data_IF_740336852798
#
_entry.id   IF_740336852798
#
_cell.length_a   1.000
_cell.length_b   1.000
_cell.length_c   1.000
_cell.angle_alpha   90.00
_cell.angle_beta   90.00
_cell.angle_gamma   90.00
#
_symmetry.space_group_name_H-M   'P 1'
#
loop_
_entity.id
_entity.type
_entity.pdbx_description
1 polymer ?
2 non-polymer ?
3 water ?
#
# COMPACT_ATOMS: atom_id res chain seq x y z
N UNK A 1 3.52 0.66 7.21
CA UNK A 1 3.62 -0.38 8.28
C UNK A 1 5.07 -0.53 8.79
N UNK A 2 6.06 -0.12 8.01
CA UNK A 2 7.50 -0.26 8.27
C UNK A 2 8.27 0.77 7.43
N UNK A 3 9.63 0.77 7.51
CA UNK A 3 10.44 1.87 6.98
C UNK A 3 10.41 1.99 5.44
N UNK A 4 10.07 0.90 4.77
CA UNK A 4 9.89 0.90 3.30
C UNK A 4 8.67 1.73 2.94
N UNK A 5 7.55 1.45 3.61
CA UNK A 5 6.29 2.22 3.43
C UNK A 5 6.48 3.66 3.89
N UNK A 6 7.27 3.89 4.94
CA UNK A 6 7.57 5.26 5.41
C UNK A 6 8.27 6.10 4.32
N UNK A 7 9.33 5.56 3.71
CA UNK A 7 10.03 6.28 2.61
C UNK A 7 9.07 6.49 1.43
N UNK A 8 8.35 5.44 1.02
CA UNK A 8 7.39 5.53 -0.10
C UNK A 8 6.37 6.64 0.15
N UNK A 9 5.80 6.70 1.37
CA UNK A 9 4.77 7.68 1.73
C UNK A 9 5.34 9.10 1.62
N UNK A 10 6.56 9.28 2.07
CA UNK A 10 7.23 10.60 2.08
C UNK A 10 7.39 11.09 0.62
N UNK A 11 7.70 10.20 -0.30
CA UNK A 11 7.85 10.55 -1.73
C UNK A 11 6.47 10.84 -2.28
N UNK A 12 5.47 9.99 -2.02
CA UNK A 12 4.13 10.23 -2.58
C UNK A 12 3.55 11.56 -2.12
N UNK A 13 3.70 11.91 -0.83
CA UNK A 13 2.97 13.06 -0.24
C UNK A 13 3.51 14.37 -0.81
N UNK A 14 4.78 14.44 -1.19
CA UNK A 14 5.38 15.72 -1.63
C UNK A 14 5.76 15.72 -3.11
N UNK A 15 6.01 14.54 -3.72
CA UNK A 15 6.68 14.50 -5.05
C UNK A 15 5.79 13.81 -6.07
N UNK A 16 4.47 13.73 -5.91
CA UNK A 16 3.59 13.16 -6.95
C UNK A 16 2.41 14.09 -7.22
N UNK A 17 1.98 14.07 -8.48
CA UNK A 17 0.74 14.74 -8.94
C UNK A 17 -0.03 13.71 -9.76
N UNK A 18 -1.30 13.97 -9.97
CA UNK A 18 -2.10 13.14 -10.89
C UNK A 18 -2.02 13.82 -12.26
N UNK A 19 -1.46 13.12 -13.25
CA UNK A 19 -1.35 13.63 -14.65
C UNK A 19 -2.46 12.98 -15.48
N UNK A 20 -3.18 13.77 -16.27
CA UNK A 20 -4.23 13.26 -17.18
C UNK A 20 -3.91 13.69 -18.62
N UNK A 21 -3.70 12.72 -19.50
CA UNK A 21 -3.51 12.92 -20.97
C UNK A 21 -4.76 12.33 -21.66
N UNK A 22 -4.80 12.35 -22.98
CA UNK A 22 -5.88 11.65 -23.73
C UNK A 22 -5.83 10.13 -23.59
N UNK A 23 -4.70 9.59 -23.07
CA UNK A 23 -4.46 8.13 -22.88
C UNK A 23 -4.86 7.68 -21.46
N UNK A 24 -5.24 8.60 -20.57
CA UNK A 24 -5.66 8.25 -19.21
C UNK A 24 -5.07 9.12 -18.10
N UNK A 25 -5.34 8.68 -16.87
CA UNK A 25 -4.79 9.22 -15.61
C UNK A 25 -3.56 8.41 -15.19
N UNK A 26 -2.46 9.09 -14.85
CA UNK A 26 -1.17 8.47 -14.46
C UNK A 26 -0.67 9.09 -13.16
N UNK A 27 -0.08 8.26 -12.30
CA UNK A 27 0.85 8.75 -11.26
C UNK A 27 2.00 9.44 -11.99
N UNK A 28 2.35 10.64 -11.58
CA UNK A 28 3.48 11.39 -12.17
C UNK A 28 4.41 11.78 -11.03
N UNK A 29 5.68 11.43 -11.12
CA UNK A 29 6.73 11.77 -10.14
C UNK A 29 7.39 13.10 -10.51
N UNK A 30 7.33 14.06 -9.59
CA UNK A 30 8.07 15.33 -9.70
C UNK A 30 9.47 15.10 -9.15
N UNK A 31 10.52 15.55 -9.86
CA UNK A 31 11.92 15.23 -9.49
C UNK A 31 12.62 16.47 -8.92
N UNK A 32 12.46 17.62 -9.56
CA UNK A 32 13.05 18.92 -9.10
C UNK A 32 12.43 20.04 -9.91
N UNK A 33 12.49 21.27 -9.39
CA UNK A 33 11.96 22.48 -10.07
C UNK A 33 10.54 22.13 -10.61
N UNK A 34 10.36 22.26 -11.96
CA UNK A 34 9.01 21.99 -12.56
C UNK A 34 9.15 20.74 -13.46
N UNK A 35 10.15 19.92 -13.19
CA UNK A 35 10.48 18.74 -14.03
C UNK A 35 9.89 17.47 -13.38
N UNK A 36 9.17 16.70 -14.17
CA UNK A 36 8.53 15.45 -13.73
C UNK A 36 8.76 14.35 -14.78
N UNK A 37 8.39 13.15 -14.43
CA UNK A 37 8.50 11.98 -15.34
C UNK A 37 7.16 11.27 -15.44
N UNK A 38 6.99 10.56 -16.56
CA UNK A 38 5.73 9.81 -16.84
C UNK A 38 6.06 8.77 -17.89
N UNK A 39 5.37 7.60 -17.94
CA UNK A 39 5.65 6.67 -19.03
C UNK A 39 5.39 7.31 -20.39
N UNK A 40 6.27 6.98 -21.37
CA UNK A 40 6.19 7.57 -22.72
C UNK A 40 4.86 7.20 -23.38
N UNK A 41 4.30 6.02 -23.08
CA UNK A 41 2.97 5.64 -23.63
C UNK A 41 1.81 6.52 -23.14
N UNK A 42 1.99 7.43 -22.17
CA UNK A 42 1.00 8.47 -21.83
C UNK A 42 0.79 9.48 -22.96
N UNK A 43 1.71 9.56 -23.94
CA UNK A 43 1.62 10.43 -25.14
C UNK A 43 1.40 11.90 -24.75
N UNK A 44 2.31 12.46 -23.97
CA UNK A 44 2.18 13.86 -23.51
C UNK A 44 2.13 14.78 -24.73
N UNK A 45 1.19 15.73 -24.76
CA UNK A 45 1.10 16.77 -25.79
C UNK A 45 1.52 18.15 -25.30
N UNK A 46 0.95 19.20 -25.89
CA UNK A 46 1.26 20.62 -25.62
C UNK A 46 0.59 21.05 -24.31
N UNK A 47 -0.49 20.37 -23.93
CA UNK A 47 -1.33 20.65 -22.73
C UNK A 47 -1.55 19.31 -22.00
N UNK A 48 -1.46 19.38 -20.67
CA UNK A 48 -1.71 18.21 -19.81
C UNK A 48 -2.53 18.72 -18.60
N UNK A 49 -3.31 17.85 -17.97
CA UNK A 49 -4.01 18.21 -16.73
C UNK A 49 -3.16 17.69 -15.58
N UNK A 50 -2.91 18.55 -14.58
CA UNK A 50 -2.08 18.25 -13.39
C UNK A 50 -3.02 18.52 -12.19
N UNK A 51 -3.47 17.46 -11.50
CA UNK A 51 -4.43 17.58 -10.37
C UNK A 51 -5.63 18.37 -10.90
N UNK A 52 -6.10 18.05 -12.11
CA UNK A 52 -7.30 18.61 -12.80
C UNK A 52 -7.14 20.10 -13.13
N UNK A 53 -5.93 20.64 -13.17
CA UNK A 53 -5.62 22.03 -13.63
C UNK A 53 -5.00 21.93 -15.04
N UNK A 54 -5.59 22.63 -15.99
CA UNK A 54 -5.02 22.77 -17.36
C UNK A 54 -3.64 23.41 -17.30
N UNK A 55 -2.62 22.72 -17.80
CA UNK A 55 -1.19 23.10 -17.63
C UNK A 55 -0.49 23.02 -19.01
N UNK A 56 0.19 24.10 -19.41
CA UNK A 56 1.04 24.07 -20.60
C UNK A 56 2.26 23.22 -20.35
N UNK A 57 2.62 22.41 -21.32
CA UNK A 57 3.89 21.63 -21.32
C UNK A 57 4.98 22.52 -21.93
N UNK A 58 5.99 22.90 -21.16
CA UNK A 58 7.09 23.77 -21.66
C UNK A 58 8.10 22.95 -22.45
N UNK A 59 8.30 21.66 -22.17
CA UNK A 59 9.25 20.79 -22.88
C UNK A 59 8.88 19.34 -22.55
N UNK A 60 9.05 18.43 -23.47
CA UNK A 60 8.82 16.99 -23.22
C UNK A 60 9.81 16.20 -24.06
N UNK A 61 10.50 15.25 -23.47
CA UNK A 61 11.53 14.46 -24.17
C UNK A 61 11.35 12.96 -23.83
N UNK A 62 11.04 12.15 -24.82
CA UNK A 62 10.99 10.68 -24.72
C UNK A 62 12.40 10.14 -24.75
N UNK A 63 12.89 9.63 -23.66
CA UNK A 63 14.30 9.18 -23.58
C UNK A 63 14.53 7.88 -24.36
N UNK A 64 15.71 7.78 -24.97
CA UNK A 64 16.20 6.56 -25.64
C UNK A 64 17.66 6.37 -25.21
N UNK A 65 18.16 5.16 -25.18
CA UNK A 65 19.58 4.91 -24.87
C UNK A 65 20.42 5.22 -26.13
N UNK A 66 21.74 5.13 -25.96
CA UNK A 66 22.69 5.41 -27.07
C UNK A 66 22.73 4.26 -28.08
N UNK A 67 22.01 3.16 -27.89
CA UNK A 67 21.69 2.23 -29.02
C UNK A 67 20.44 2.69 -29.77
N UNK A 68 19.82 3.83 -29.41
CA UNK A 68 18.58 4.37 -30.01
C UNK A 68 17.47 3.34 -29.70
N UNK A 69 17.44 2.84 -28.46
CA UNK A 69 16.40 1.91 -27.97
C UNK A 69 15.52 2.65 -26.93
N UNK A 70 14.22 2.56 -27.11
CA UNK A 70 13.23 3.10 -26.15
C UNK A 70 13.66 2.81 -24.69
N UNK A 71 13.55 3.82 -23.80
CA UNK A 71 13.61 3.62 -22.32
C UNK A 71 12.22 3.75 -21.64
N UNK A 72 11.20 4.22 -22.34
CA UNK A 72 9.79 4.34 -21.87
C UNK A 72 9.65 5.40 -20.79
N UNK A 73 10.64 6.29 -20.64
CA UNK A 73 10.57 7.45 -19.70
C UNK A 73 10.40 8.70 -20.57
N UNK A 74 9.38 9.50 -20.32
CA UNK A 74 9.29 10.89 -20.80
C UNK A 74 9.57 11.88 -19.65
N UNK A 75 10.47 12.82 -19.88
CA UNK A 75 10.76 13.95 -18.97
C UNK A 75 9.94 15.11 -19.44
N UNK A 76 9.16 15.70 -18.53
CA UNK A 76 8.21 16.80 -18.82
C UNK A 76 8.60 17.99 -17.97
N UNK A 77 8.73 19.16 -18.59
CA UNK A 77 8.78 20.42 -17.82
C UNK A 77 7.41 21.09 -17.87
N UNK A 78 6.83 21.38 -16.71
CA UNK A 78 5.42 21.86 -16.57
C UNK A 78 5.42 23.39 -16.35
N UNK A 79 4.49 24.11 -16.96
CA UNK A 79 4.25 25.55 -16.65
C UNK A 79 3.40 25.67 -15.38
N UNK A 80 4.00 25.25 -14.28
CA UNK A 80 3.38 25.18 -12.94
C UNK A 80 3.94 26.33 -12.12
N UNK A 81 3.16 26.84 -11.16
CA UNK A 81 3.53 28.00 -10.35
C UNK A 81 4.29 27.59 -9.08
N UNK A 82 4.69 26.32 -8.97
CA UNK A 82 5.28 25.76 -7.75
C UNK A 82 6.34 24.73 -8.12
N UNK A 83 7.49 24.72 -7.43
CA UNK A 83 8.55 23.74 -7.63
C UNK A 83 8.30 22.50 -6.76
N UNK A 84 8.78 21.37 -7.25
CA UNK A 84 8.86 20.11 -6.47
C UNK A 84 10.06 20.21 -5.54
N UNK A 85 9.93 19.58 -4.38
CA UNK A 85 11.10 19.21 -3.55
C UNK A 85 12.12 18.51 -4.44
N UNK A 86 13.38 18.90 -4.36
CA UNK A 86 14.47 18.26 -5.13
C UNK A 86 14.80 16.90 -4.52
N UNK A 87 14.48 15.81 -5.20
CA UNK A 87 14.76 14.41 -4.74
C UNK A 87 15.85 13.75 -5.58
N UNK A 88 16.63 14.49 -6.35
CA UNK A 88 17.63 13.86 -7.24
C UNK A 88 18.69 13.10 -6.44
N UNK A 89 18.93 13.45 -5.17
CA UNK A 89 19.93 12.72 -4.36
C UNK A 89 19.41 11.34 -3.95
N UNK A 90 18.14 11.01 -4.19
CA UNK A 90 17.60 9.65 -3.92
C UNK A 90 17.64 8.74 -5.17
N UNK A 91 18.15 9.24 -6.28
CA UNK A 91 18.21 8.48 -7.56
C UNK A 91 19.51 7.69 -7.62
N UNK A 92 19.47 6.40 -8.00
CA UNK A 92 20.67 5.61 -8.20
C UNK A 92 21.52 6.16 -9.34
N UNK A 93 22.83 5.98 -9.23
CA UNK A 93 23.74 6.39 -10.34
C UNK A 93 23.86 5.29 -11.43
N UNK A 94 23.73 4.02 -11.06
CA UNK A 94 23.97 2.89 -12.00
C UNK A 94 22.79 1.91 -12.01
N UNK A 95 22.72 1.09 -13.06
CA UNK A 95 21.76 -0.03 -13.19
C UNK A 95 22.07 -1.02 -12.06
N UNK A 96 21.07 -1.57 -11.41
CA UNK A 96 21.27 -2.47 -10.26
C UNK A 96 20.03 -3.32 -10.06
N UNK A 97 20.18 -4.33 -9.21
CA UNK A 97 19.09 -5.15 -8.62
C UNK A 97 18.85 -4.63 -7.20
N UNK A 98 17.67 -4.90 -6.64
CA UNK A 98 17.25 -4.35 -5.32
C UNK A 98 16.49 -5.41 -4.53
N UNK A 99 16.53 -5.30 -3.20
CA UNK A 99 15.60 -6.07 -2.34
C UNK A 99 14.52 -5.14 -1.77
N UNK A 100 13.35 -5.73 -1.55
CA UNK A 100 12.30 -5.19 -0.65
C UNK A 100 11.86 -3.82 -1.19
N UNK A 101 11.31 -3.80 -2.39
CA UNK A 101 10.79 -2.57 -3.04
C UNK A 101 9.28 -2.42 -2.80
N UNK A 102 8.82 -1.18 -2.85
CA UNK A 102 7.39 -0.79 -2.75
C UNK A 102 7.05 -0.09 -4.05
N UNK A 103 5.88 -0.41 -4.60
CA UNK A 103 5.28 0.29 -5.76
C UNK A 103 4.13 1.13 -5.19
N UNK A 104 4.19 2.44 -5.37
CA UNK A 104 3.19 3.39 -4.85
C UNK A 104 2.43 4.07 -5.99
N UNK A 105 1.12 4.19 -5.85
CA UNK A 105 0.20 4.73 -6.89
C UNK A 105 -0.73 5.73 -6.24
N UNK A 106 -0.99 6.85 -6.90
CA UNK A 106 -2.03 7.78 -6.45
C UNK A 106 -2.81 8.30 -7.66
N UNK A 107 -4.01 7.76 -7.87
CA UNK A 107 -4.93 8.28 -8.91
C UNK A 107 -6.33 8.40 -8.31
N UNK A 108 -7.28 8.94 -9.09
CA UNK A 108 -8.74 8.88 -8.78
C UNK A 108 -9.20 7.41 -8.56
N UNK A 109 -8.70 6.48 -9.35
CA UNK A 109 -9.06 5.03 -9.30
C UNK A 109 -8.38 4.34 -8.08
N UNK A 110 -7.10 4.64 -7.85
CA UNK A 110 -6.27 3.99 -6.79
C UNK A 110 -5.60 5.05 -5.91
N UNK A 111 -6.33 5.72 -4.98
CA UNK A 111 -5.73 6.66 -4.04
C UNK A 111 -4.96 5.98 -2.92
N UNK A 112 -3.77 6.53 -2.58
CA UNK A 112 -3.01 6.09 -1.39
C UNK A 112 -2.80 4.59 -1.44
N UNK A 113 -2.38 4.06 -2.59
CA UNK A 113 -2.11 2.62 -2.80
C UNK A 113 -0.61 2.36 -2.67
N UNK A 114 -0.21 1.40 -1.85
CA UNK A 114 1.19 0.97 -1.62
C UNK A 114 1.24 -0.54 -1.71
N UNK A 115 2.11 -1.08 -2.57
CA UNK A 115 2.19 -2.55 -2.83
C UNK A 115 3.61 -2.99 -2.51
N UNK A 116 3.83 -3.91 -1.55
CA UNK A 116 5.16 -4.46 -1.32
C UNK A 116 5.45 -5.51 -2.41
N UNK A 117 6.31 -5.18 -3.36
CA UNK A 117 6.54 -6.05 -4.56
C UNK A 117 7.73 -6.99 -4.34
N UNK A 118 8.57 -6.77 -3.35
CA UNK A 118 9.67 -7.67 -2.96
C UNK A 118 10.90 -7.45 -3.81
N UNK A 119 11.55 -8.53 -4.21
CA UNK A 119 12.85 -8.50 -4.93
C UNK A 119 12.68 -7.90 -6.34
N UNK A 120 13.60 -6.99 -6.70
CA UNK A 120 13.58 -6.34 -8.04
C UNK A 120 14.82 -6.81 -8.84
N UNK A 121 14.60 -7.42 -10.00
CA UNK A 121 15.66 -7.89 -10.92
C UNK A 121 15.99 -6.80 -11.96
N UNK A 122 17.26 -6.54 -12.17
CA UNK A 122 17.73 -5.85 -13.42
C UNK A 122 17.50 -6.79 -14.60
N UNK A 123 16.35 -6.69 -15.23
CA UNK A 123 15.86 -7.59 -16.29
C UNK A 123 16.54 -7.23 -17.62
N UNK A 124 16.68 -5.94 -17.87
CA UNK A 124 17.30 -5.40 -19.09
C UNK A 124 16.31 -5.27 -20.22
N UNK A 125 16.46 -6.13 -21.24
CA UNK A 125 15.65 -6.02 -22.48
C UNK A 125 14.26 -6.59 -22.21
N UNK A 126 13.24 -5.90 -22.70
CA UNK A 126 11.82 -6.33 -22.71
C UNK A 126 11.18 -5.82 -23.99
N UNK A 127 10.45 -6.72 -24.64
CA UNK A 127 9.50 -6.31 -25.69
C UNK A 127 8.20 -5.86 -25.04
N UNK A 128 8.05 -4.54 -24.84
CA UNK A 128 6.97 -3.92 -24.07
C UNK A 128 5.86 -3.45 -25.01
N UNK A 129 4.75 -4.18 -25.07
CA UNK A 129 3.67 -3.82 -26.04
C UNK A 129 4.17 -3.78 -27.49
N UNK A 130 5.10 -4.67 -27.85
CA UNK A 130 5.67 -4.67 -29.21
C UNK A 130 6.90 -3.78 -29.37
N UNK A 131 7.28 -2.98 -28.37
CA UNK A 131 8.38 -2.00 -28.57
C UNK A 131 9.61 -2.50 -27.82
N UNK A 132 10.76 -2.77 -28.48
CA UNK A 132 11.98 -3.14 -27.76
C UNK A 132 12.34 -2.03 -26.77
N UNK A 133 12.55 -2.40 -25.52
CA UNK A 133 12.80 -1.45 -24.40
C UNK A 133 14.01 -1.92 -23.60
N UNK A 134 14.88 -1.02 -23.15
CA UNK A 134 16.04 -1.36 -22.31
C UNK A 134 15.86 -0.81 -20.88
N UNK A 135 16.77 -1.20 -20.00
CA UNK A 135 16.82 -0.75 -18.58
C UNK A 135 15.52 -1.06 -17.83
N UNK A 136 14.95 -2.24 -18.04
CA UNK A 136 13.71 -2.69 -17.36
C UNK A 136 14.06 -3.43 -16.07
N UNK A 137 13.37 -3.04 -15.00
CA UNK A 137 13.33 -3.73 -13.70
C UNK A 137 12.09 -4.63 -13.67
N UNK A 138 12.21 -5.81 -13.09
CA UNK A 138 11.07 -6.76 -12.98
C UNK A 138 10.83 -7.13 -11.51
N UNK A 139 9.57 -7.25 -11.15
CA UNK A 139 9.14 -7.73 -9.80
C UNK A 139 7.98 -8.69 -9.98
N UNK A 140 7.83 -9.60 -9.02
CA UNK A 140 6.89 -10.73 -9.13
C UNK A 140 5.63 -10.28 -8.42
N UNK A 141 4.90 -9.35 -9.00
CA UNK A 141 3.56 -8.96 -8.49
C UNK A 141 2.66 -8.79 -9.70
N UNK A 142 1.41 -9.33 -9.64
CA UNK A 142 0.41 -9.15 -10.69
C UNK A 142 -0.21 -7.74 -10.69
N UNK A 143 0.57 -6.80 -11.21
CA UNK A 143 0.15 -5.38 -11.39
C UNK A 143 -0.94 -5.30 -12.48
N UNK A 144 -1.73 -4.22 -12.43
CA UNK A 144 -3.01 -4.09 -13.17
C UNK A 144 -3.01 -2.72 -13.84
N UNK A 145 -3.79 -2.60 -14.91
CA UNK A 145 -4.15 -1.32 -15.54
C UNK A 145 -4.57 -0.34 -14.43
N UNK A 146 -3.99 0.86 -14.47
CA UNK A 146 -4.17 1.90 -13.44
C UNK A 146 -2.89 2.16 -12.65
N UNK A 147 -1.89 1.28 -12.71
CA UNK A 147 -0.65 1.40 -11.89
C UNK A 147 0.50 2.04 -12.67
N UNK A 148 0.31 2.35 -13.98
CA UNK A 148 1.40 2.92 -14.81
C UNK A 148 1.73 4.31 -14.28
N UNK A 149 3.03 4.54 -14.12
CA UNK A 149 3.58 5.80 -13.59
C UNK A 149 3.83 5.62 -12.10
N UNK A 150 3.37 4.51 -11.52
CA UNK A 150 3.57 4.27 -10.09
C UNK A 150 5.04 4.29 -9.75
N UNK A 151 5.36 4.79 -8.57
CA UNK A 151 6.78 4.97 -8.18
C UNK A 151 7.30 3.72 -7.48
N UNK A 152 8.45 3.24 -7.91
CA UNK A 152 9.16 2.10 -7.25
C UNK A 152 10.28 2.66 -6.38
N UNK A 153 10.24 2.32 -5.08
CA UNK A 153 11.24 2.78 -4.09
C UNK A 153 11.78 1.60 -3.30
N UNK A 154 12.98 1.80 -2.79
CA UNK A 154 13.47 1.05 -1.61
C UNK A 154 13.65 2.09 -0.49
N UNK A 155 13.96 1.64 0.73
CA UNK A 155 14.42 2.58 1.77
C UNK A 155 15.59 3.37 1.18
N UNK A 156 15.40 4.66 1.02
CA UNK A 156 16.45 5.61 0.69
C UNK A 156 16.61 5.82 -0.78
N UNK A 157 15.99 5.00 -1.66
CA UNK A 157 16.18 5.19 -3.12
C UNK A 157 14.85 5.17 -3.91
N UNK A 158 14.77 6.05 -4.88
CA UNK A 158 13.68 6.12 -5.89
C UNK A 158 14.26 5.48 -7.15
N UNK A 159 13.82 4.26 -7.52
CA UNK A 159 14.60 3.46 -8.50
C UNK A 159 13.89 3.33 -9.85
N UNK A 160 12.61 3.65 -10.00
CA UNK A 160 11.91 3.42 -11.28
C UNK A 160 10.47 3.87 -11.27
N UNK A 161 9.84 3.80 -12.44
CA UNK A 161 8.40 4.09 -12.62
C UNK A 161 7.78 2.90 -13.38
N UNK A 162 6.66 2.41 -12.86
CA UNK A 162 5.94 1.24 -13.40
C UNK A 162 5.48 1.54 -14.84
N UNK A 163 5.73 0.63 -15.79
CA UNK A 163 5.40 0.86 -17.24
C UNK A 163 4.63 -0.32 -17.85
N UNK A 164 4.50 -1.46 -17.18
CA UNK A 164 3.73 -2.58 -17.75
C UNK A 164 3.68 -3.80 -16.89
N UNK A 165 3.04 -4.85 -17.41
CA UNK A 165 2.95 -6.12 -16.69
C UNK A 165 2.54 -7.21 -17.65
N UNK A 166 2.66 -8.48 -17.26
CA UNK A 166 2.20 -9.63 -18.11
C UNK A 166 1.13 -10.45 -17.36
N UNK A 167 0.52 -9.91 -16.32
CA UNK A 167 -0.49 -10.62 -15.50
C UNK A 167 0.11 -11.24 -14.25
N UNK A 168 1.39 -11.66 -14.28
CA UNK A 168 2.12 -12.31 -13.15
C UNK A 168 3.30 -11.46 -12.65
N UNK A 169 4.03 -10.86 -13.58
CA UNK A 169 5.15 -9.91 -13.28
C UNK A 169 4.77 -8.48 -13.68
N UNK A 170 5.45 -7.54 -13.04
CA UNK A 170 5.36 -6.11 -13.34
C UNK A 170 6.74 -5.59 -13.72
N UNK A 171 6.75 -4.55 -14.52
CA UNK A 171 7.97 -3.98 -15.13
C UNK A 171 8.03 -2.47 -14.90
N UNK A 172 9.23 -2.02 -14.51
CA UNK A 172 9.45 -0.57 -14.31
C UNK A 172 10.62 -0.14 -15.21
N UNK A 173 10.59 1.10 -15.65
CA UNK A 173 11.74 1.77 -16.30
C UNK A 173 12.65 2.35 -15.23
N UNK A 174 13.95 2.12 -15.30
CA UNK A 174 14.91 2.67 -14.33
C UNK A 174 14.86 4.17 -14.34
N UNK A 175 15.01 4.75 -13.14
CA UNK A 175 15.41 6.19 -13.05
C UNK A 175 16.89 6.22 -12.62
N UNK A 176 17.67 7.00 -13.34
CA UNK A 176 19.10 7.19 -13.08
C UNK A 176 19.37 8.68 -12.86
N UNK A 177 20.27 8.98 -11.93
CA UNK A 177 20.64 10.38 -11.60
C UNK A 177 21.02 11.17 -12.87
N UNK A 178 21.75 10.53 -13.78
CA UNK A 178 22.25 11.16 -15.04
C UNK A 178 21.12 11.68 -15.93
N UNK A 179 19.88 11.20 -15.79
CA UNK A 179 18.75 11.73 -16.60
C UNK A 179 18.41 13.19 -16.21
N UNK A 180 18.78 13.64 -15.00
CA UNK A 180 18.22 14.88 -14.41
C UNK A 180 19.31 15.87 -14.01
N UNK A 181 20.52 15.73 -14.54
CA UNK A 181 21.57 16.78 -14.43
C UNK A 181 21.15 17.93 -15.36
N UNK A 182 21.39 19.18 -14.94
CA UNK A 182 21.02 20.43 -15.67
C UNK A 182 22.18 21.43 -15.64
N UNK B 2 -11.96 -1.44 -7.43
CA UNK B 2 -13.08 -0.44 -7.63
C UNK B 2 -14.12 -0.47 -6.50
N UNK B 3 -15.09 -1.43 -6.52
CA UNK B 3 -15.90 -1.68 -5.33
C UNK B 3 -15.00 -2.08 -4.14
N UNK B 4 -13.91 -2.84 -4.40
CA UNK B 4 -12.86 -3.23 -3.42
C UNK B 4 -12.23 -2.05 -2.68
N UNK B 5 -11.69 -1.05 -3.41
CA UNK B 5 -11.15 0.22 -2.81
C UNK B 5 -12.24 1.06 -2.15
N UNK B 6 -13.43 1.25 -2.74
CA UNK B 6 -14.54 1.93 -2.06
C UNK B 6 -14.83 1.28 -0.70
N UNK B 7 -14.97 -0.04 -0.72
CA UNK B 7 -15.33 -0.82 0.49
C UNK B 7 -14.23 -0.61 1.56
N UNK B 8 -12.97 -0.72 1.19
CA UNK B 8 -11.87 -0.58 2.16
C UNK B 8 -11.91 0.84 2.72
N UNK B 9 -12.13 1.86 1.88
CA UNK B 9 -12.22 3.28 2.37
C UNK B 9 -13.40 3.51 3.31
N UNK B 10 -14.56 2.88 3.05
CA UNK B 10 -15.79 3.02 3.85
C UNK B 10 -15.57 2.47 5.27
N UNK B 11 -14.88 1.33 5.34
CA UNK B 11 -14.51 0.71 6.63
C UNK B 11 -13.45 1.56 7.35
N UNK B 12 -12.44 2.04 6.62
CA UNK B 12 -11.39 2.95 7.18
C UNK B 12 -12.09 4.16 7.80
N UNK B 13 -12.89 4.86 7.00
CA UNK B 13 -13.47 6.18 7.37
C UNK B 13 -14.33 6.09 8.63
N UNK B 14 -15.21 5.11 8.75
CA UNK B 14 -16.20 5.06 9.86
C UNK B 14 -15.82 4.07 10.99
N UNK B 15 -15.01 3.03 10.69
CA UNK B 15 -14.83 1.91 11.63
C UNK B 15 -13.36 1.71 12.04
N UNK B 16 -12.44 2.59 11.70
CA UNK B 16 -11.00 2.38 12.06
C UNK B 16 -10.55 3.55 12.94
N UNK B 17 -9.94 3.26 14.10
CA UNK B 17 -9.39 4.23 15.04
C UNK B 17 -7.93 3.87 15.34
N UNK B 18 -7.16 4.85 15.85
CA UNK B 18 -5.77 4.61 16.30
C UNK B 18 -5.81 4.23 17.79
N UNK B 19 -5.36 3.02 18.14
CA UNK B 19 -5.32 2.55 19.54
C UNK B 19 -3.87 2.60 19.99
N UNK B 20 -3.58 3.16 21.16
CA UNK B 20 -2.19 3.16 21.68
C UNK B 20 -2.19 2.49 23.06
N UNK B 21 -1.45 1.39 23.14
CA UNK B 21 -1.21 0.59 24.37
C UNK B 21 0.21 0.91 24.87
N UNK B 22 0.64 0.18 25.89
CA UNK B 22 2.04 0.24 26.39
C UNK B 22 3.01 -0.09 25.26
N UNK B 23 2.60 -0.84 24.22
CA UNK B 23 3.47 -1.31 23.12
C UNK B 23 3.54 -0.29 21.96
N UNK B 24 2.68 0.71 21.92
CA UNK B 24 2.65 1.73 20.88
C UNK B 24 1.33 1.70 20.11
N UNK B 25 1.37 2.10 18.85
CA UNK B 25 0.12 2.38 18.10
C UNK B 25 -0.24 1.18 17.21
N UNK B 26 -1.54 0.93 17.17
CA UNK B 26 -2.14 -0.19 16.41
C UNK B 26 -3.39 0.30 15.68
N UNK B 27 -3.57 -0.18 14.45
CA UNK B 27 -4.83 0.02 13.72
C UNK B 27 -5.91 -0.77 14.49
N UNK B 28 -6.98 -0.13 14.93
CA UNK B 28 -8.04 -0.85 15.68
C UNK B 28 -9.34 -0.80 14.83
N UNK B 29 -10.04 -1.94 14.73
CA UNK B 29 -11.35 -2.00 14.06
C UNK B 29 -12.47 -1.96 15.10
N UNK B 30 -13.35 -0.96 15.01
CA UNK B 30 -14.61 -0.95 15.76
C UNK B 30 -15.68 -1.75 15.03
N UNK B 31 -16.39 -2.61 15.73
CA UNK B 31 -17.30 -3.61 15.10
C UNK B 31 -18.77 -3.19 15.32
N UNK B 32 -19.14 -2.82 16.52
CA UNK B 32 -20.51 -2.36 16.87
C UNK B 32 -20.51 -1.76 18.28
N UNK B 33 -21.49 -0.93 18.62
CA UNK B 33 -21.59 -0.37 19.99
C UNK B 33 -20.22 0.18 20.41
N UNK B 34 -19.69 -0.25 21.56
CA UNK B 34 -18.33 0.20 22.01
C UNK B 34 -17.36 -0.99 21.96
N UNK B 35 -17.64 -1.93 21.07
CA UNK B 35 -16.83 -3.18 20.92
C UNK B 35 -15.89 -3.06 19.74
N UNK B 36 -14.59 -3.28 19.97
CA UNK B 36 -13.54 -3.20 18.94
C UNK B 36 -12.61 -4.41 19.05
N UNK B 37 -11.81 -4.62 18.05
CA UNK B 37 -10.77 -5.69 18.05
C UNK B 37 -9.40 -5.12 17.77
N UNK B 38 -8.41 -5.82 18.27
CA UNK B 38 -6.98 -5.44 18.20
C UNK B 38 -6.20 -6.75 18.31
N UNK B 39 -4.97 -6.90 17.73
CA UNK B 39 -4.16 -8.09 17.97
C UNK B 39 -3.86 -8.30 19.46
N UNK B 40 -3.86 -9.56 19.88
CA UNK B 40 -3.61 -9.90 21.30
C UNK B 40 -2.22 -9.38 21.69
N UNK B 41 -1.25 -9.41 20.79
CA UNK B 41 0.13 -8.97 21.09
C UNK B 41 0.22 -7.47 21.42
N UNK B 42 -0.86 -6.67 21.25
CA UNK B 42 -0.88 -5.23 21.63
C UNK B 42 -0.82 -5.06 23.16
N UNK B 43 -1.12 -6.11 23.93
CA UNK B 43 -1.01 -6.07 25.41
C UNK B 43 -1.92 -4.96 25.98
N UNK B 44 -3.22 -5.08 25.68
CA UNK B 44 -4.24 -4.14 26.20
C UNK B 44 -4.28 -4.20 27.74
N UNK B 45 -4.27 -3.02 28.35
CA UNK B 45 -4.34 -2.86 29.80
C UNK B 45 -5.68 -2.37 30.25
N UNK B 46 -5.69 -1.67 31.38
CA UNK B 46 -6.92 -1.09 31.98
C UNK B 46 -7.31 0.19 31.23
N UNK B 47 -6.30 0.87 30.71
CA UNK B 47 -6.44 2.16 29.99
C UNK B 47 -5.80 2.00 28.61
N UNK B 48 -6.43 2.62 27.64
CA UNK B 48 -5.92 2.69 26.24
C UNK B 48 -6.16 4.11 25.73
N UNK B 49 -5.37 4.54 24.76
CA UNK B 49 -5.66 5.81 24.03
C UNK B 49 -6.34 5.49 22.70
N UNK B 50 -7.46 6.14 22.43
CA UNK B 50 -8.25 5.98 21.17
C UNK B 50 -8.22 7.36 20.48
N UNK B 51 -7.49 7.48 19.38
CA UNK B 51 -7.26 8.78 18.71
C UNK B 51 -6.78 9.82 19.74
N UNK B 52 -5.83 9.42 20.58
CA UNK B 52 -5.10 10.28 21.56
C UNK B 52 -5.94 10.60 22.79
N UNK B 53 -7.14 10.01 22.94
CA UNK B 53 -8.03 10.20 24.12
C UNK B 53 -7.86 9.03 25.10
N UNK B 54 -7.42 9.32 26.33
CA UNK B 54 -7.36 8.34 27.47
C UNK B 54 -8.76 7.73 27.66
N UNK B 55 -8.87 6.38 27.54
CA UNK B 55 -10.18 5.65 27.49
C UNK B 55 -10.05 4.43 28.40
N UNK B 56 -10.97 4.29 29.35
CA UNK B 56 -11.03 3.05 30.17
C UNK B 56 -11.42 1.88 29.26
N UNK B 57 -10.69 0.78 29.39
CA UNK B 57 -11.11 -0.54 28.83
C UNK B 57 -11.95 -1.29 29.87
N UNK B 58 -13.24 -1.39 29.60
CA UNK B 58 -14.20 -2.03 30.54
C UNK B 58 -14.01 -3.54 30.57
N UNK B 59 -13.64 -4.13 29.43
CA UNK B 59 -13.53 -5.60 29.27
C UNK B 59 -12.53 -5.87 28.15
N UNK B 60 -11.64 -6.83 28.35
CA UNK B 60 -10.74 -7.35 27.29
C UNK B 60 -10.80 -8.89 27.32
N UNK B 61 -11.00 -9.51 26.17
CA UNK B 61 -11.05 -10.98 26.00
C UNK B 61 -10.04 -11.39 24.93
N UNK B 62 -8.99 -12.11 25.33
CA UNK B 62 -8.01 -12.71 24.41
C UNK B 62 -8.65 -13.98 23.86
N UNK B 63 -9.17 -13.95 22.64
CA UNK B 63 -10.00 -15.06 22.12
C UNK B 63 -9.19 -16.35 21.93
N UNK B 64 -9.86 -17.45 22.24
CA UNK B 64 -9.37 -18.83 22.00
C UNK B 64 -10.54 -19.64 21.46
N UNK B 65 -10.27 -20.63 20.64
CA UNK B 65 -11.35 -21.46 20.03
C UNK B 65 -11.68 -22.64 20.97
N UNK B 66 -12.57 -23.50 20.54
CA UNK B 66 -13.08 -24.62 21.38
C UNK B 66 -12.05 -25.73 21.54
N UNK B 67 -10.93 -25.72 20.80
CA UNK B 67 -9.75 -26.57 21.07
C UNK B 67 -8.85 -25.97 22.15
N UNK B 68 -9.22 -24.80 22.66
CA UNK B 68 -8.44 -24.02 23.66
C UNK B 68 -7.15 -23.56 23.01
N UNK B 69 -7.22 -23.11 21.76
CA UNK B 69 -6.05 -22.59 21.01
C UNK B 69 -6.22 -21.08 20.77
N UNK B 70 -5.12 -20.37 20.93
CA UNK B 70 -5.02 -18.92 20.65
C UNK B 70 -5.60 -18.60 19.27
N UNK B 71 -6.37 -17.50 19.16
CA UNK B 71 -6.79 -16.92 17.85
C UNK B 71 -6.12 -15.56 17.57
N UNK B 72 -5.40 -15.00 18.54
CA UNK B 72 -4.60 -13.76 18.40
C UNK B 72 -5.47 -12.50 18.23
N UNK B 73 -6.76 -12.58 18.50
CA UNK B 73 -7.72 -11.42 18.47
C UNK B 73 -8.07 -11.13 19.91
N UNK B 74 -7.97 -9.89 20.32
CA UNK B 74 -8.55 -9.44 21.58
C UNK B 74 -9.76 -8.55 21.29
N UNK B 75 -10.91 -8.91 21.87
CA UNK B 75 -12.15 -8.08 21.83
C UNK B 75 -12.12 -7.15 23.02
N UNK B 76 -12.27 -5.85 22.81
CA UNK B 76 -12.32 -4.84 23.90
C UNK B 76 -13.71 -4.17 23.92
N UNK B 77 -14.19 -3.84 25.13
CA UNK B 77 -15.37 -2.96 25.38
C UNK B 77 -14.83 -1.65 25.96
N UNK B 78 -15.06 -0.53 25.28
CA UNK B 78 -14.45 0.79 25.58
C UNK B 78 -15.46 1.70 26.33
N UNK B 79 -15.00 2.42 27.34
CA UNK B 79 -15.80 3.45 28.06
C UNK B 79 -15.73 4.76 27.25
N UNK B 80 -16.56 4.92 26.22
CA UNK B 80 -16.62 6.14 25.36
C UNK B 80 -18.03 6.37 24.84
N UNK B 81 -18.38 7.63 24.58
CA UNK B 81 -19.77 8.02 24.22
C UNK B 81 -20.06 7.50 22.82
N UNK B 82 -19.13 7.70 21.88
CA UNK B 82 -19.31 7.32 20.45
C UNK B 82 -19.60 5.81 20.37
N UNK B 83 -20.62 5.45 19.59
CA UNK B 83 -20.91 4.05 19.19
C UNK B 83 -20.30 3.84 17.80
N UNK B 84 -19.72 2.68 17.52
CA UNK B 84 -19.25 2.34 16.16
C UNK B 84 -20.42 1.94 15.27
N UNK B 85 -20.31 2.27 13.99
CA UNK B 85 -21.24 1.82 12.92
C UNK B 85 -21.23 0.30 12.90
N UNK B 86 -22.39 -0.36 13.10
CA UNK B 86 -22.46 -1.86 13.11
C UNK B 86 -22.02 -2.40 11.74
N UNK B 87 -20.99 -3.28 11.70
CA UNK B 87 -20.47 -3.94 10.48
C UNK B 87 -20.49 -5.47 10.66
N UNK B 88 -21.25 -5.97 11.64
CA UNK B 88 -21.31 -7.43 11.92
C UNK B 88 -21.85 -8.18 10.73
N UNK B 89 -22.71 -7.57 9.90
CA UNK B 89 -23.26 -8.20 8.67
C UNK B 89 -22.21 -8.37 7.57
N UNK B 90 -21.01 -7.76 7.69
CA UNK B 90 -19.91 -7.91 6.70
C UNK B 90 -18.85 -8.93 7.14
N UNK B 91 -19.07 -9.58 8.29
CA UNK B 91 -18.13 -10.63 8.81
C UNK B 91 -18.54 -11.98 8.24
N UNK B 92 -17.59 -12.75 7.70
CA UNK B 92 -17.84 -14.12 7.22
C UNK B 92 -18.39 -15.03 8.34
N UNK B 93 -19.26 -15.96 7.94
CA UNK B 93 -19.82 -16.99 8.86
C UNK B 93 -18.82 -18.11 9.08
N UNK B 94 -18.04 -18.44 8.04
CA UNK B 94 -17.16 -19.63 7.98
C UNK B 94 -15.75 -19.25 7.55
N UNK B 95 -14.79 -20.14 7.80
CA UNK B 95 -13.40 -20.06 7.30
C UNK B 95 -13.44 -20.15 5.77
N UNK B 96 -12.58 -19.41 5.06
CA UNK B 96 -12.62 -19.37 3.57
C UNK B 96 -11.32 -18.81 3.00
N UNK B 97 -11.11 -19.05 1.70
CA UNK B 97 -10.08 -18.41 0.83
C UNK B 97 -10.74 -17.21 0.12
N UNK B 98 -9.94 -16.21 -0.28
CA UNK B 98 -10.41 -14.94 -0.89
C UNK B 98 -9.45 -14.49 -1.99
N UNK B 99 -9.95 -13.72 -2.95
CA UNK B 99 -9.08 -13.00 -3.93
C UNK B 99 -9.17 -11.48 -3.75
N UNK B 100 -8.14 -10.78 -4.22
CA UNK B 100 -8.26 -9.32 -4.46
C UNK B 100 -8.52 -8.61 -3.11
N UNK B 101 -7.80 -9.01 -2.07
CA UNK B 101 -7.94 -8.41 -0.73
C UNK B 101 -7.08 -7.13 -0.60
N UNK B 102 -7.50 -6.25 0.29
CA UNK B 102 -6.82 -4.97 0.62
C UNK B 102 -6.58 -4.98 2.14
N UNK B 103 -5.36 -4.64 2.53
CA UNK B 103 -4.97 -4.41 3.92
C UNK B 103 -4.92 -2.89 4.12
N UNK B 104 -5.67 -2.39 5.11
CA UNK B 104 -5.83 -0.93 5.37
C UNK B 104 -5.29 -0.54 6.76
N UNK B 105 -4.24 0.28 6.73
CA UNK B 105 -3.43 0.69 7.91
C UNK B 105 -3.82 2.11 8.30
N UNK B 106 -3.97 2.38 9.59
CA UNK B 106 -4.26 3.72 10.09
C UNK B 106 -3.57 3.93 11.44
N UNK B 107 -2.45 4.67 11.42
CA UNK B 107 -1.74 5.10 12.65
C UNK B 107 -1.32 6.56 12.47
N UNK B 108 -0.71 7.13 13.49
CA UNK B 108 -0.23 8.55 13.39
C UNK B 108 0.87 8.60 12.33
N UNK B 109 1.69 7.56 12.23
CA UNK B 109 2.80 7.52 11.23
C UNK B 109 2.30 7.18 9.81
N UNK B 110 1.23 6.37 9.71
CA UNK B 110 0.72 5.80 8.42
C UNK B 110 -0.80 6.04 8.37
N UNK B 111 -1.22 7.29 8.17
CA UNK B 111 -2.64 7.61 8.16
C UNK B 111 -3.27 7.13 6.85
N UNK B 112 -4.45 6.55 6.86
CA UNK B 112 -5.12 6.23 5.54
C UNK B 112 -4.18 5.57 4.50
N UNK B 113 -3.50 4.44 4.78
CA UNK B 113 -2.63 3.69 3.82
C UNK B 113 -3.35 2.39 3.35
N UNK B 114 -3.48 2.14 2.05
CA UNK B 114 -4.14 0.96 1.44
C UNK B 114 -3.12 0.06 0.72
N UNK B 115 -3.05 -1.20 1.13
CA UNK B 115 -2.03 -2.15 0.65
C UNK B 115 -2.76 -3.32 0.01
N UNK B 116 -2.91 -3.33 -1.34
CA UNK B 116 -3.41 -4.49 -2.07
C UNK B 116 -2.46 -5.66 -1.77
N UNK B 117 -3.02 -6.80 -1.35
CA UNK B 117 -2.20 -8.00 -1.01
C UNK B 117 -2.52 -9.11 -2.00
N UNK B 118 -3.73 -9.05 -2.58
CA UNK B 118 -4.23 -9.98 -3.61
C UNK B 118 -4.81 -11.22 -2.98
N UNK B 119 -4.26 -12.36 -3.35
CA UNK B 119 -4.83 -13.68 -3.02
C UNK B 119 -4.55 -14.00 -1.54
N UNK B 120 -5.61 -14.38 -0.86
CA UNK B 120 -5.61 -14.77 0.59
C UNK B 120 -5.99 -16.26 0.72
N UNK B 121 -5.10 -17.05 1.32
CA UNK B 121 -5.35 -18.49 1.62
C UNK B 121 -5.80 -18.67 3.08
N UNK B 122 -6.78 -19.53 3.30
CA UNK B 122 -7.04 -20.18 4.61
C UNK B 122 -5.85 -21.08 4.98
N UNK B 123 -4.93 -20.58 5.78
CA UNK B 123 -3.63 -21.24 6.07
C UNK B 123 -3.85 -22.17 7.27
N UNK B 124 -4.61 -21.71 8.26
CA UNK B 124 -5.01 -22.46 9.46
C UNK B 124 -4.02 -22.30 10.60
N UNK B 125 -3.21 -23.33 10.85
CA UNK B 125 -2.33 -23.40 12.03
C UNK B 125 -1.03 -22.67 11.75
N UNK B 126 -0.60 -21.82 12.67
CA UNK B 126 0.68 -21.09 12.64
C UNK B 126 1.25 -21.03 14.06
N UNK B 127 2.53 -21.32 14.19
CA UNK B 127 3.27 -21.01 15.43
C UNK B 127 3.72 -19.56 15.37
N UNK B 128 2.96 -18.68 16.03
CA UNK B 128 3.19 -17.22 15.97
C UNK B 128 3.92 -16.72 17.22
N UNK B 129 5.21 -16.37 17.09
CA UNK B 129 6.07 -15.97 18.24
C UNK B 129 6.11 -17.00 19.35
N UNK B 130 6.08 -18.28 18.98
CA UNK B 130 6.11 -19.41 19.92
C UNK B 130 4.73 -19.83 20.43
N UNK B 131 3.67 -19.13 20.01
CA UNK B 131 2.30 -19.48 20.43
C UNK B 131 1.54 -20.17 19.29
N UNK B 132 1.10 -21.44 19.48
CA UNK B 132 0.24 -22.14 18.54
C UNK B 132 -1.05 -21.32 18.33
N UNK B 133 -1.39 -21.07 17.09
CA UNK B 133 -2.47 -20.14 16.68
C UNK B 133 -3.30 -20.79 15.57
N UNK B 134 -4.61 -20.64 15.65
CA UNK B 134 -5.56 -21.15 14.63
C UNK B 134 -6.14 -19.99 13.79
N UNK B 135 -6.81 -20.39 12.70
CA UNK B 135 -7.65 -19.54 11.82
C UNK B 135 -6.81 -18.39 11.22
N UNK B 136 -5.60 -18.70 10.81
CA UNK B 136 -4.70 -17.71 10.14
C UNK B 136 -5.00 -17.69 8.65
N UNK B 137 -5.15 -16.46 8.15
CA UNK B 137 -5.17 -16.14 6.70
C UNK B 137 -3.75 -15.75 6.26
N UNK B 138 -3.32 -16.13 5.04
CA UNK B 138 -1.93 -15.84 4.59
C UNK B 138 -2.00 -15.16 3.20
N UNK B 139 -1.14 -14.16 3.02
CA UNK B 139 -0.94 -13.44 1.72
C UNK B 139 0.55 -13.20 1.53
N UNK B 140 1.01 -13.04 0.28
CA UNK B 140 2.40 -12.60 0.07
C UNK B 140 2.59 -11.23 0.72
N UNK B 141 3.76 -10.99 1.30
CA UNK B 141 4.07 -9.74 2.02
C UNK B 141 5.57 -9.62 2.17
N UNK B 142 6.30 -9.42 1.04
CA UNK B 142 7.77 -9.38 1.04
C UNK B 142 8.36 -8.04 1.51
N UNK B 143 8.31 -7.82 2.82
CA UNK B 143 8.60 -6.54 3.51
C UNK B 143 8.76 -6.95 4.98
N UNK B 144 9.55 -6.22 5.73
CA UNK B 144 9.59 -6.38 7.20
C UNK B 144 8.76 -5.21 7.72
N UNK B 145 7.49 -5.48 7.99
CA UNK B 145 6.53 -4.56 8.64
C UNK B 145 6.71 -4.63 10.16
N UNK B 146 6.38 -3.54 10.85
CA UNK B 146 6.23 -3.52 12.31
C UNK B 146 4.90 -4.11 12.76
N UNK B 147 4.54 -3.79 14.00
CA UNK B 147 3.47 -4.43 14.80
C UNK B 147 2.08 -3.84 14.48
N UNK B 148 1.98 -2.69 13.84
CA UNK B 148 0.76 -1.85 13.97
C UNK B 148 -0.47 -2.54 13.33
N UNK B 149 -0.26 -3.42 12.37
CA UNK B 149 -1.33 -4.18 11.69
C UNK B 149 -2.30 -3.32 10.90
N UNK B 150 -3.51 -3.82 10.72
CA UNK B 150 -4.45 -3.26 9.75
C UNK B 150 -5.58 -4.21 9.45
N UNK B 151 -6.57 -3.72 8.73
CA UNK B 151 -7.82 -4.45 8.49
C UNK B 151 -7.77 -5.04 7.11
N UNK B 152 -8.16 -6.31 6.95
CA UNK B 152 -8.16 -6.99 5.62
C UNK B 152 -9.61 -7.09 5.15
N UNK B 153 -9.83 -6.61 3.93
CA UNK B 153 -11.19 -6.58 3.31
C UNK B 153 -11.10 -7.15 1.91
N UNK B 154 -12.25 -7.65 1.47
CA UNK B 154 -12.54 -7.97 0.05
C UNK B 154 -13.77 -7.14 -0.30
N UNK B 155 -14.19 -7.11 -1.55
CA UNK B 155 -15.52 -6.55 -1.87
C UNK B 155 -16.57 -7.25 -0.99
N UNK B 156 -17.22 -6.50 -0.13
CA UNK B 156 -18.39 -6.92 0.63
C UNK B 156 -18.09 -7.57 1.96
N UNK B 157 -16.81 -7.83 2.30
CA UNK B 157 -16.48 -8.55 3.56
C UNK B 157 -15.27 -7.97 4.28
N UNK B 158 -15.41 -7.95 5.61
CA UNK B 158 -14.30 -7.67 6.56
C UNK B 158 -13.79 -9.02 7.08
N UNK B 159 -12.63 -9.46 6.62
CA UNK B 159 -12.22 -10.90 6.73
C UNK B 159 -11.21 -11.11 7.84
N UNK B 160 -10.47 -10.08 8.28
CA UNK B 160 -9.42 -10.35 9.28
C UNK B 160 -8.66 -9.10 9.65
N UNK B 161 -7.77 -9.25 10.63
CA UNK B 161 -6.84 -8.16 11.06
C UNK B 161 -5.43 -8.74 11.03
N UNK B 162 -4.50 -7.96 10.51
CA UNK B 162 -3.08 -8.36 10.36
C UNK B 162 -2.44 -8.59 11.73
N UNK B 163 -1.82 -9.75 11.91
CA UNK B 163 -1.18 -10.08 13.22
C UNK B 163 0.32 -10.38 13.12
N UNK B 164 0.90 -10.56 11.93
CA UNK B 164 2.34 -10.89 11.85
C UNK B 164 2.82 -11.18 10.45
N UNK B 165 4.06 -11.67 10.33
CA UNK B 165 4.68 -11.96 9.03
C UNK B 165 6.07 -12.56 9.21
N UNK B 166 6.59 -13.23 8.17
CA UNK B 166 7.91 -13.95 8.21
C UNK B 166 8.89 -13.31 7.22
N UNK B 167 8.58 -12.10 6.72
CA UNK B 167 9.41 -11.30 5.77
C UNK B 167 9.10 -11.58 4.30
N UNK B 168 8.43 -12.71 4.02
CA UNK B 168 7.95 -13.21 2.72
C UNK B 168 6.43 -13.28 2.71
N UNK B 169 5.82 -13.78 3.80
CA UNK B 169 4.34 -13.91 3.90
C UNK B 169 3.82 -13.04 5.04
N UNK B 170 2.59 -12.58 4.90
CA UNK B 170 1.82 -11.85 5.91
C UNK B 170 0.68 -12.71 6.42
N UNK B 171 0.33 -12.51 7.70
CA UNK B 171 -0.65 -13.37 8.42
C UNK B 171 -1.70 -12.49 9.09
N UNK B 172 -2.97 -12.83 8.90
CA UNK B 172 -4.12 -12.17 9.53
C UNK B 172 -4.91 -13.20 10.32
N UNK B 173 -5.47 -12.78 11.45
CA UNK B 173 -6.44 -13.58 12.22
C UNK B 173 -7.82 -13.39 11.61
N UNK B 174 -8.54 -14.48 11.39
CA UNK B 174 -9.89 -14.38 10.81
C UNK B 174 -10.82 -13.64 11.75
N UNK B 175 -11.77 -12.84 11.21
CA UNK B 175 -12.94 -12.38 11.93
C UNK B 175 -14.15 -13.17 11.44
N UNK B 176 -14.89 -13.72 12.38
CA UNK B 176 -16.10 -14.53 12.11
C UNK B 176 -17.29 -13.87 12.82
N UNK B 177 -18.46 -14.01 12.20
CA UNK B 177 -19.71 -13.43 12.70
C UNK B 177 -20.00 -13.90 14.14
N UNK B 178 -19.71 -15.17 14.39
CA UNK B 178 -20.03 -15.83 15.70
C UNK B 178 -19.21 -15.25 16.85
N UNK B 179 -18.15 -14.46 16.61
CA UNK B 179 -17.36 -13.88 17.74
C UNK B 179 -18.10 -12.73 18.43
N UNK B 180 -19.11 -12.19 17.74
CA UNK B 180 -19.81 -10.96 18.16
C UNK B 180 -21.32 -11.16 18.25
N UNK B 181 -21.82 -12.39 18.17
CA UNK B 181 -23.23 -12.70 18.50
C UNK B 181 -23.38 -12.79 20.03
X LIG C 1 12.98 19.32 -19.07
X LIG C 1 15.29 18.04 -17.47
X LIG C 1 16.45 17.15 -17.11
X LIG C 1 17.60 17.67 -17.97
X LIG C 1 15.47 18.20 -18.93
X LIG C 1 17.11 17.00 -20.38
X LIG C 1 18.80 19.46 -19.85
X LIG C 1 16.93 18.08 -19.31
X LIG C 1 17.47 19.44 -19.77
X LIG C 1 19.44 20.71 -19.49
X LIG C 1 16.76 20.38 -20.04
X LIG C 1 14.60 19.07 -21.07
X LIG C 1 13.63 17.03 -20.10
X LIG C 1 14.17 18.34 -19.92
#
# INVERSE_FOLDING_TARGET
>A
MGPGFDFAQAIMKKNTVIARTEKGEFTMLGVYDRVAVIPTHASVGEIIYINDVETRVLDACALRDLTDTNLEITIVKLDRNQKFRDIRHFLPRCEDDYNDAVLSVHTSKFPNMYIPVGQVTNYGFLNLGGTPTHRILMYNFPTRAGQCGGVVTTTGKVIGIHVGGNGAQGFAAMLLHSYFTD
>B
MGPGFDFAQAIMKKNTVIARTEKGEFTMLGVYDRVAVIPTHASVGEIIYINDVETRVLDACALRDLTDTNLEITIVKLDRNQKFRDIRHFLPRCEDDYNDAVLSVHTSKFPNMYIPVGQVTNYGFLNLGGTPTHRILMYNFPTRAGQCGGVVTTTGKVIGIHVGGNGAQGFAAMLLHSYFTD
>C hetero
1 YEK C4 C5 C6 C7 N C O C1 C2 C3 O1 O2 O3 S
#
